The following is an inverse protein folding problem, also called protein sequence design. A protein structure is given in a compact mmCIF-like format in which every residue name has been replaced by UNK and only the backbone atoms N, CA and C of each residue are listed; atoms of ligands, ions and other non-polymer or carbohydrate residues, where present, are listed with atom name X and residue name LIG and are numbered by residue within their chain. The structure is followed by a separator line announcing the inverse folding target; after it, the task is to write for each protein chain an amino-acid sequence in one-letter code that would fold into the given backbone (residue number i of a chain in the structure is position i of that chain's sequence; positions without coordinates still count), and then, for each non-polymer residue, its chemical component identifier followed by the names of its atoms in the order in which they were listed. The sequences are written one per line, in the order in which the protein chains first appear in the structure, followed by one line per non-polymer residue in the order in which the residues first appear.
data_IF_421085192885
#
_entry.id   IF_421085192885
#
_cell.length_a   1.000
_cell.length_b   1.000
_cell.length_c   1.000
_cell.angle_alpha   90.00
_cell.angle_beta   90.00
_cell.angle_gamma   90.00
#
_symmetry.space_group_name_H-M   'P 1'
#
loop_
_entity.id
_entity.type
_entity.pdbx_description
1 polymer ?
#
# COMPACT_ATOMS: atom_id res chain seq x y z
N UNK A 1 -7.07 1.17 -70.43
CA UNK A 1 -6.25 0.04 -70.68
C UNK A 1 -4.75 0.03 -70.80
N UNK A 2 -4.13 0.40 -69.78
CA UNK A 2 -2.95 -0.38 -69.53
C UNK A 2 -2.20 -0.37 -67.80
N UNK A 3 -1.73 -2.00 -67.98
CA UNK A 3 -1.74 -2.06 -66.28
C UNK A 3 -0.41 -2.87 -66.79
N UNK A 4 1.05 -2.57 -66.24
CA UNK A 4 2.33 -3.34 -66.22
C UNK A 4 3.11 -2.50 -65.15
N UNK A 5 3.84 -2.96 -64.60
CA UNK A 5 4.59 -4.17 -64.10
C UNK A 5 5.72 -4.19 -63.14
N UNK A 6 5.65 -4.67 -61.55
CA UNK A 6 6.80 -4.77 -60.93
C UNK A 6 7.78 -4.06 -60.55
N UNK A 7 8.31 -4.57 -59.28
CA UNK A 7 9.40 -5.02 -58.74
C UNK A 7 10.62 -3.53 -58.26
N UNK A 8 11.11 -3.70 -57.03
CA UNK A 8 12.47 -4.36 -56.25
C UNK A 8 13.04 -3.52 -55.17
N UNK A 9 12.85 -4.03 -54.15
CA UNK A 9 13.80 -3.74 -52.79
C UNK A 9 15.08 -2.55 -52.86
N UNK A 10 14.80 -2.23 -52.07
CA UNK A 10 15.72 -1.09 -51.64
C UNK A 10 15.76 -0.99 -50.20
N UNK A 11 16.42 -1.42 -49.00
CA UNK A 11 16.64 -0.71 -47.57
C UNK A 11 17.03 0.47 -47.48
N UNK A 12 17.13 1.39 -46.74
CA UNK A 12 17.82 2.19 -46.10
C UNK A 12 16.84 3.72 -45.21
N UNK A 13 16.53 3.77 -44.08
CA UNK A 13 16.94 4.64 -43.25
C UNK A 13 15.81 4.53 -42.66
N UNK A 14 15.73 3.54 -41.59
CA UNK A 14 14.72 4.35 -40.50
C UNK A 14 15.69 5.28 -39.39
N UNK A 15 15.56 6.33 -39.72
CA UNK A 15 15.82 7.46 -38.49
C UNK A 15 14.60 8.37 -38.30
N UNK A 16 13.85 8.25 -37.13
CA UNK A 16 13.70 8.76 -36.39
C UNK A 16 12.60 8.10 -35.25
N UNK A 17 13.33 7.17 -34.57
CA UNK A 17 13.09 6.60 -33.23
C UNK A 17 13.60 8.06 -32.28
N UNK A 18 11.96 8.31 -31.64
CA UNK A 18 11.90 9.16 -30.92
C UNK A 18 10.79 9.81 -30.41
N UNK A 19 10.08 8.33 -30.36
CA UNK A 19 9.12 8.00 -29.21
C UNK A 19 9.85 8.13 -28.22
N UNK A 20 9.79 9.44 -27.54
CA UNK A 20 10.19 9.53 -25.79
C UNK A 20 9.43 8.42 -25.21
N UNK A 21 9.74 7.39 -24.82
CA UNK A 21 9.27 6.28 -24.01
C UNK A 21 8.86 6.52 -22.66
N UNK A 22 7.73 7.16 -22.49
CA UNK A 22 7.02 7.47 -21.30
C UNK A 22 8.14 6.72 -19.72
N UNK A 23 8.98 7.40 -19.40
CA UNK A 23 9.51 6.40 -17.99
C UNK A 23 8.27 6.45 -17.26
N UNK A 24 8.25 4.48 -16.93
CA UNK A 24 7.42 3.72 -16.57
C UNK A 24 7.62 4.73 -15.21
N UNK A 25 6.15 5.20 -14.41
CA UNK A 25 6.83 5.75 -12.79
C UNK A 25 7.58 4.49 -12.15
N UNK A 26 8.26 5.22 -11.94
CA UNK A 26 9.37 3.91 -11.00
C UNK A 26 8.42 4.27 -9.77
N UNK A 27 7.87 3.17 -9.19
CA UNK A 27 7.24 3.02 -7.87
C UNK A 27 8.05 3.02 -7.02
N UNK A 28 7.81 4.37 -6.58
CA UNK A 28 8.29 5.18 -5.44
C UNK A 28 8.09 3.96 -3.84
N UNK A 29 9.11 2.72 -4.30
CA UNK A 29 9.14 2.18 -2.71
C UNK A 29 8.94 3.73 -1.71
N UNK A 30 7.72 3.36 -1.48
CA UNK A 30 7.61 3.80 0.10
C UNK A 30 8.09 3.23 0.99
N UNK A 31 9.49 3.66 1.34
CA UNK A 31 10.54 3.04 2.32
C UNK A 31 9.57 3.69 3.58
N UNK A 32 8.71 3.47 4.27
CA UNK A 32 8.10 3.68 5.61
C UNK A 32 9.31 4.57 6.44
N UNK A 33 9.50 5.44 6.14
CA UNK A 33 10.55 6.31 7.06
C UNK A 33 10.41 5.93 8.48
N UNK A 34 11.52 5.74 9.18
CA UNK A 34 11.35 5.21 10.52
C UNK A 34 10.78 5.93 11.64
N UNK A 35 9.42 5.65 11.54
CA UNK A 35 8.69 6.31 12.48
C UNK A 35 8.93 6.61 13.99
N UNK A 36 9.65 7.61 14.30
CA UNK A 36 9.75 7.78 16.01
C UNK A 36 9.15 7.05 16.72
N UNK A 37 9.44 6.01 17.46
CA UNK A 37 8.95 4.90 18.90
C UNK A 37 7.26 5.94 19.40
N UNK A 38 6.48 5.73 19.62
CA UNK A 38 5.44 6.15 20.04
C UNK A 38 4.44 6.99 18.65
N UNK A 39 5.30 6.74 17.29
CA UNK A 39 4.01 7.17 16.30
C UNK A 39 4.34 5.25 14.68
N UNK A 40 2.99 6.00 14.18
CA UNK A 40 3.47 5.10 13.13
C UNK A 40 3.34 5.78 12.04
N UNK A 41 3.40 5.10 10.89
CA UNK A 41 3.37 6.43 9.52
C UNK A 41 1.89 5.78 8.63
N UNK A 42 1.18 6.48 8.30
CA UNK A 42 -0.19 6.27 7.28
C UNK A 42 0.39 5.29 6.60
N UNK A 43 -0.66 4.09 5.81
CA UNK A 43 -0.28 2.87 5.44
C UNK A 43 -0.92 1.50 5.42
N UNK A 44 -0.68 0.63 4.98
CA UNK A 44 -1.36 -0.74 5.17
C UNK A 44 -0.36 -1.56 5.75
N UNK A 45 -1.24 -2.47 6.84
CA UNK A 45 0.55 -2.94 7.89
C UNK A 45 -1.00 -4.59 7.96
N UNK A 46 -0.25 -5.43 7.58
CA UNK A 46 -0.25 -6.85 8.15
C UNK A 46 0.14 -6.84 10.01
N UNK A 47 -0.79 -7.14 10.37
CA UNK A 47 -0.94 -7.11 11.85
C UNK A 47 -0.88 -8.80 12.79
N UNK A 48 0.38 -9.19 12.92
CA UNK A 48 0.53 -10.55 13.91
C UNK A 48 0.31 -10.65 15.10
N UNK A 49 -1.02 -11.18 15.83
CA UNK A 49 -1.50 -11.19 16.57
C UNK A 49 -0.86 -12.42 17.63
N UNK A 50 -1.03 -11.94 18.93
CA UNK A 50 -0.37 -13.24 19.68
C UNK A 50 -0.75 -14.83 19.76
N UNK A 51 -2.24 -14.71 19.34
CA UNK A 51 -3.06 -16.09 19.12
C UNK A 51 -2.66 -16.78 17.63
N UNK A 52 -1.96 -16.17 17.49
CA UNK A 52 -1.47 -16.28 15.13
C UNK A 52 -2.09 -16.17 14.69
N UNK A 53 -2.79 -15.24 14.85
CA UNK A 53 -4.16 -14.43 13.59
C UNK A 53 -3.28 -13.61 12.69
N UNK A 54 -3.87 -13.40 11.94
CA UNK A 54 -3.36 -12.34 11.38
C UNK A 54 -4.60 -10.76 10.78
N UNK A 55 -4.48 -10.09 11.18
CA UNK A 55 -5.17 -8.80 10.34
C UNK A 55 -4.54 -8.36 9.21
N UNK A 56 -5.24 -6.92 8.32
CA UNK A 56 -4.72 -6.34 7.79
C UNK A 56 -5.70 -4.73 8.45
N UNK A 57 -4.74 -3.73 8.56
CA UNK A 57 -4.87 -2.39 8.84
C UNK A 57 -4.42 -1.39 8.59
N UNK A 58 -5.01 -0.58 7.92
CA UNK A 58 -5.27 0.95 7.18
C UNK A 58 -5.23 1.62 8.17
N UNK A 59 -4.07 2.84 7.95
CA UNK A 59 -3.98 4.53 8.60
C UNK A 59 -4.00 5.26 7.93
N UNK A 60 -5.16 6.00 8.20
CA UNK A 60 -4.78 7.38 6.94
C UNK A 60 -4.65 8.55 7.53
N UNK A 61 -4.01 9.19 6.57
CA UNK A 61 -3.23 10.45 6.88
C UNK A 61 -4.26 11.65 7.36
N UNK A 62 -5.64 11.17 7.01
CA UNK A 62 -6.95 12.03 7.61
C UNK A 62 -7.27 12.09 9.08
N UNK A 63 -6.78 11.46 9.66
CA UNK A 63 -7.11 10.41 11.19
C UNK A 63 -7.89 9.40 11.42
N UNK A 64 -8.44 8.49 10.26
CA UNK A 64 -9.37 7.94 10.35
C UNK A 64 -8.40 6.51 10.05
N UNK A 65 -8.82 5.14 10.39
CA UNK A 65 -8.18 4.06 10.45
C UNK A 65 -9.51 3.17 9.64
N UNK A 66 -8.79 1.95 9.07
CA UNK A 66 -9.69 1.11 8.57
C UNK A 66 -8.96 -0.59 9.31
N UNK A 67 -9.73 -1.52 10.23
CA UNK A 67 -9.14 -3.07 10.29
C UNK A 67 -10.01 -3.89 10.25
N UNK A 68 -9.25 -4.79 9.13
CA UNK A 68 -10.25 -6.35 8.78
C UNK A 68 -9.39 -7.49 9.29
N UNK A 69 -10.25 -7.98 10.01
CA UNK A 69 -10.18 -9.58 10.89
C UNK A 69 -10.77 -10.64 10.79
N UNK A 70 -11.00 -11.54 10.11
CA UNK A 70 -11.88 -12.65 10.04
C UNK A 70 -12.97 -12.02 9.12
N UNK A 71 -12.92 -11.24 8.19
CA UNK A 71 -14.18 -10.91 7.28
C UNK A 71 -14.52 -9.84 8.03
N UNK A 72 -14.31 -9.70 9.59
CA UNK A 72 -15.11 -8.28 9.97
C UNK A 72 -14.18 -7.07 9.95
N UNK A 73 -14.80 -6.39 9.45
CA UNK A 73 -13.90 -4.69 9.35
C UNK A 73 -14.43 -3.84 10.35
N UNK A 74 -13.82 -3.19 11.02
CA UNK A 74 -13.57 -2.36 11.88
C UNK A 74 -13.28 -1.12 11.40
N UNK A 75 -13.88 0.47 11.43
CA UNK A 75 -13.54 1.61 11.28
C UNK A 75 -13.64 2.48 12.07
N UNK A 76 -13.07 3.80 12.29
CA UNK A 76 -12.92 4.78 13.64
C UNK A 76 -12.10 5.99 12.95
N UNK A 77 -11.14 6.52 14.05
CA UNK A 77 -10.39 7.66 14.14
C UNK A 77 -9.18 7.40 15.00
N UNK A 78 -8.33 8.12 15.18
CA UNK A 78 -6.89 7.72 15.52
C UNK A 78 -6.45 9.35 15.86
N UNK A 79 -5.65 9.36 17.14
CA UNK A 79 -5.53 10.41 17.45
C UNK A 79 -3.66 9.82 18.51
N UNK A 80 -2.62 10.87 18.29
CA UNK A 80 -1.73 10.89 18.72
C UNK A 80 -1.87 11.60 20.22
N UNK A 81 -1.64 11.04 21.45
CA UNK A 81 -1.37 11.23 22.50
C UNK A 81 -0.29 10.98 23.63
N UNK A 82 0.52 11.73 24.15
CA UNK A 82 2.09 10.94 24.93
C UNK A 82 3.02 10.45 24.09
N UNK A 83 3.25 10.43 23.00
CA UNK A 83 3.50 9.26 22.14
C UNK A 83 3.04 7.65 21.92
N UNK A 84 1.77 7.73 22.05
CA UNK A 84 0.84 6.89 22.00
C UNK A 84 -0.02 7.20 20.58
N UNK A 85 -0.35 6.24 20.05
CA UNK A 85 -1.38 5.89 18.69
C UNK A 85 -2.69 5.94 19.91
N UNK A 86 -3.54 6.18 19.73
CA UNK A 86 -4.83 5.77 20.42
C UNK A 86 -6.39 6.00 19.07
N UNK A 87 -6.83 4.75 19.50
CA UNK A 87 -7.99 4.49 18.54
C UNK A 87 -9.55 4.25 19.03
N UNK A 88 -10.49 4.98 18.44
CA UNK A 88 -11.57 5.10 18.65
C UNK A 88 -12.84 4.67 17.90
N UNK A 89 -13.22 2.97 17.81
CA UNK A 89 -13.94 2.77 16.70
C UNK A 89 -15.08 3.49 16.71
N UNK A 90 -15.54 2.96 15.70
CA UNK A 90 -17.00 4.10 15.11
C UNK A 90 -18.15 3.25 15.89
N UNK A 91 -18.10 1.97 16.22
CA UNK A 91 -19.06 1.01 16.84
C UNK A 91 -19.74 1.62 17.87
N UNK A 92 -20.93 1.48 18.57
CA UNK A 92 -21.76 2.46 19.24
C UNK A 92 -20.93 1.21 20.79
N UNK A 93 -20.60 2.62 21.89
CA UNK A 93 -20.34 2.20 23.35
C UNK A 93 -18.26 1.71 23.12
N UNK A 94 -18.03 1.47 22.07
CA UNK A 94 -16.43 1.77 21.73
C UNK A 94 -15.39 2.70 22.70
N UNK A 95 -14.76 2.29 23.55
CA UNK A 95 -13.51 3.19 24.13
C UNK A 95 -11.98 3.15 23.49
N UNK A 96 -11.99 4.78 23.76
CA UNK A 96 -10.60 4.61 23.21
C UNK A 96 -9.28 3.35 23.62
N UNK A 97 -8.71 3.18 22.68
CA UNK A 97 -7.31 2.42 23.62
C UNK A 97 -6.20 2.72 22.73
N UNK A 98 -5.23 3.42 23.53
CA UNK A 98 -3.72 3.55 23.22
C UNK A 98 -2.57 2.03 22.86
N UNK A 99 -1.94 2.71 21.72
CA UNK A 99 -0.69 1.77 21.53
C UNK A 99 0.03 2.21 21.78
N UNK A 100 1.63 1.76 22.31
CA UNK A 100 2.98 2.02 22.14
C UNK A 100 3.64 1.26 21.33
N UNK A 101 4.23 1.99 20.53
CA UNK A 101 4.73 1.24 19.26
C UNK A 101 6.42 1.45 19.53
N UNK A 102 7.28 0.02 19.47
CA UNK A 102 8.84 0.37 19.98
C UNK A 102 8.98 0.93 17.98
N UNK A 103 10.71 0.93 18.01
CA UNK A 103 11.23 1.14 17.37
C UNK A 103 11.43 0.43 16.44
N UNK A 104 11.10 0.56 14.49
CA UNK A 104 11.13 -0.29 13.24
C UNK A 104 12.86 -0.76 13.31
N UNK A 105 12.36 -2.50 13.51
CA UNK A 105 13.61 -3.18 12.92
C UNK A 105 13.62 -2.94 11.35
N UNK A 106 14.94 -3.51 11.11
CA UNK A 106 15.90 -2.68 9.81
C UNK A 106 15.14 -3.62 8.32
N UNK A 107 13.42 -4.79 8.73
CA UNK A 107 13.09 -5.03 7.58
C UNK A 107 12.17 -4.29 7.66
N UNK A 108 11.74 -3.44 8.65
CA UNK A 108 10.63 -2.05 8.50
C UNK A 108 9.53 -3.02 9.71
N UNK A 109 9.51 -4.22 10.35
CA UNK A 109 8.24 -4.69 11.53
C UNK A 109 8.74 -3.89 12.73
N UNK A 110 7.48 -3.63 13.66
CA UNK A 110 7.88 -3.08 14.77
C UNK A 110 6.91 -4.01 15.51
N UNK A 111 6.76 -3.46 17.10
CA UNK A 111 5.99 -4.27 17.97
C UNK A 111 4.90 -3.30 18.60
N UNK A 112 3.76 -3.47 18.83
CA UNK A 112 3.03 -2.40 19.54
C UNK A 112 2.30 -3.18 20.71
N UNK A 113 2.20 -2.04 21.47
CA UNK A 113 1.28 -2.79 23.30
C UNK A 113 0.66 -1.70 23.89
N UNK A 114 -0.71 -2.58 23.74
CA UNK A 114 -1.70 -1.60 24.14
C UNK A 114 -1.55 -1.36 25.81
N UNK A 115 -2.41 -0.24 26.02
CA UNK A 115 -2.39 -0.01 27.09
C UNK A 115 -3.02 -0.86 28.79
N UNK A 116 -3.97 -2.15 27.70
CA UNK A 116 -4.32 -3.14 28.47
C UNK A 116 -3.15 -4.33 28.59
N UNK A 117 -2.11 -4.36 27.77
CA UNK A 117 -1.25 -5.03 27.64
C UNK A 117 -1.20 -6.16 26.22
N UNK A 118 -1.99 -5.97 25.67
CA UNK A 118 -1.77 -6.47 24.58
C UNK A 118 -0.83 -6.13 23.87
N UNK A 119 0.22 -7.44 23.37
CA UNK A 119 0.85 -7.38 22.11
C UNK A 119 0.86 -7.80 20.58
N UNK A 120 1.10 -6.51 19.62
CA UNK A 120 1.12 -7.48 18.04
C UNK A 120 2.36 -7.31 17.35
N UNK A 121 2.71 -7.98 16.52
CA UNK A 121 3.84 -7.07 15.48
C UNK A 121 3.29 -6.24 14.23
N UNK A 122 3.58 -5.20 13.97
CA UNK A 122 2.70 -4.75 12.42
C UNK A 122 4.29 -4.89 11.34
N UNK A 123 3.96 -5.50 9.97
CA UNK A 123 4.71 -5.13 9.11
C UNK A 123 4.17 -4.65 8.54
N UNK A 124 4.54 -3.65 7.30
CA UNK A 124 4.21 -2.54 6.03
C UNK A 124 3.86 -3.81 4.97
N UNK A 125 2.61 -3.56 5.02
CA UNK A 125 1.75 -4.54 4.00
C UNK A 125 2.89 -4.47 2.68
N UNK A 126 2.89 -5.80 1.93
CA UNK A 126 3.61 -5.28 0.70
C UNK A 126 2.02 -4.83 -0.14
N UNK A 127 2.51 -3.87 -0.69
CA UNK A 127 1.84 -2.92 -2.22
C UNK A 127 0.82 -3.94 -2.62
N UNK A 128 -0.10 -4.58 -2.64
CA UNK A 128 -0.64 -5.74 -3.70
C UNK A 128 -0.31 -4.89 -5.01
N UNK A 129 0.14 -5.39 -5.95
CA UNK A 129 0.14 -4.72 -7.41
C UNK A 129 -0.89 -4.62 -7.49
N UNK A 130 -1.29 -3.39 -7.88
CA UNK A 130 -2.79 -3.03 -9.04
C UNK A 130 -2.59 -3.82 -10.08
N UNK A 131 -3.73 -4.64 -10.34
CA UNK A 131 -3.70 -5.45 -11.15
C UNK A 131 -3.79 -4.47 -11.87
N UNK A 132 -3.01 -4.35 -13.08
CA UNK A 132 -3.19 -3.61 -14.45
C UNK A 132 -4.23 -3.86 -14.85
N UNK A 133 -5.04 -1.90 -15.38
CA UNK A 133 -6.18 -2.50 -15.85
C UNK A 133 -5.89 -2.98 -16.87
N UNK A 134 -7.38 -4.34 -17.46
CA UNK A 134 -7.03 -4.96 -17.99
C UNK A 134 -7.79 -4.24 -19.73
N UNK A 135 -6.59 -3.99 -20.39
CA UNK A 135 -6.41 -3.66 -21.33
C UNK A 135 -7.65 -4.42 -22.40
N UNK A 136 -8.66 -3.94 -22.62
CA UNK A 136 -9.64 -4.86 -23.83
C UNK A 136 -8.64 -4.35 -24.91
N UNK A 137 -8.19 -5.11 -25.40
CA UNK A 137 -7.69 -4.48 -26.93
C UNK A 137 -8.90 -4.71 -27.63
N UNK A 138 -8.51 -3.39 -28.76
CA UNK A 138 -9.56 -3.35 -29.79
C UNK A 138 -9.46 -4.46 -30.73
N UNK A 139 -10.40 -5.03 -30.93
CA UNK A 139 -10.71 -5.97 -31.90
C UNK A 139 -10.00 -5.41 -33.53
N UNK A 140 -9.22 -5.69 -34.45
CA UNK A 140 -8.55 -5.30 -35.51
C UNK A 140 -9.92 -5.69 -36.68
N UNK A 141 -10.02 -4.48 -37.18
CA UNK A 141 -11.52 -4.26 -38.63
C UNK A 141 -9.95 -5.15 -39.48
#
# INVERSE_FOLDING_TARGET
MMKALFLLAGVAALAACSEAEPEAPVAEETVAAQAPAGSVAAGTYDVAWSDGSTSKFTINDDGTYSGTRDDVTDTGTYEMKGGKICFTSAAEGSEEECWTNTEAAADGSFSSVSDTGENVTLTVAAAEPIAAPVETAPAAQ
#
